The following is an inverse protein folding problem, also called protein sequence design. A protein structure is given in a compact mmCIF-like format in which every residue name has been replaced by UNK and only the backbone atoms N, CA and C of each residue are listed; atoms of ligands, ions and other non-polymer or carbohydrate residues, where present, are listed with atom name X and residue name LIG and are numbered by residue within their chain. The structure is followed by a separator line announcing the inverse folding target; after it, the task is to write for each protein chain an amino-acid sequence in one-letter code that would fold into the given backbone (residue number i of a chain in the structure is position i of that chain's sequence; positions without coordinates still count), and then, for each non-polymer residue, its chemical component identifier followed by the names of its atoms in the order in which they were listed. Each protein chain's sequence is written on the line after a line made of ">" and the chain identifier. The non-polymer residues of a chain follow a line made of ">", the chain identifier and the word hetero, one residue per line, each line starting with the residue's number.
data_IF_417908669575
#
_entry.id   IF_417908669575
#
_cell.length_a   1.000
_cell.length_b   1.000
_cell.length_c   1.000
_cell.angle_alpha   90.00
_cell.angle_beta   90.00
_cell.angle_gamma   90.00
#
_symmetry.space_group_name_H-M   'P 1'
#
loop_
_entity.id
_entity.type
_entity.pdbx_description
1 polymer ?
#
# COMPACT_ATOMS: atom_id res chain seq x y z
N UNK A 1 23.88 8.75 9.13
CA UNK A 1 23.75 8.71 7.16
C UNK A 1 22.87 9.05 7.12
N UNK A 2 22.51 9.90 6.08
CA UNK A 2 21.28 9.81 5.84
C UNK A 2 20.91 9.66 3.92
N UNK A 3 20.10 8.72 3.86
CA UNK A 3 20.07 7.85 2.53
C UNK A 3 19.08 9.23 1.80
N UNK A 4 19.58 9.53 0.73
CA UNK A 4 18.48 10.30 -0.44
C UNK A 4 17.01 8.90 0.03
N UNK A 5 15.63 9.52 -0.26
CA UNK A 5 14.57 8.68 0.03
C UNK A 5 13.98 9.81 -1.21
N UNK A 6 13.03 9.08 -2.20
CA UNK A 6 11.92 10.02 -3.06
C UNK A 6 11.00 9.82 -1.86
N UNK A 7 10.75 11.28 -1.56
CA UNK A 7 9.59 11.17 -0.56
C UNK A 7 7.87 11.50 -1.34
N UNK A 8 7.93 11.40 -2.68
CA UNK A 8 6.66 11.66 -3.49
C UNK A 8 6.56 10.17 -4.01
N UNK A 9 7.32 9.41 -4.11
CA UNK A 9 7.12 8.01 -4.49
C UNK A 9 6.86 7.04 -3.32
N UNK A 10 7.18 8.10 -2.10
CA UNK A 10 6.97 6.80 -1.05
C UNK A 10 5.55 7.10 -0.89
N UNK A 11 5.24 8.61 -0.84
CA UNK A 11 3.49 8.79 -0.41
C UNK A 11 2.81 8.37 -1.40
N UNK A 12 3.26 8.10 -2.72
CA UNK A 12 2.38 7.60 -3.99
C UNK A 12 2.06 5.84 -3.23
N UNK A 13 3.23 5.42 -3.08
CA UNK A 13 3.13 3.69 -2.75
C UNK A 13 2.43 3.57 -1.55
N UNK A 14 2.52 4.35 -0.62
CA UNK A 14 1.37 3.93 0.64
C UNK A 14 0.17 4.48 0.22
N UNK A 15 -0.65 5.41 -0.31
CA UNK A 15 -1.74 5.97 -0.74
C UNK A 15 -2.37 4.86 -1.65
N UNK A 16 -1.47 4.19 -2.55
CA UNK A 16 -1.68 2.69 -3.72
C UNK A 16 -1.86 2.00 -2.42
N UNK A 17 -1.30 1.07 -1.53
CA UNK A 17 -1.75 0.64 -0.62
C UNK A 17 -3.08 0.47 0.67
N UNK A 18 -3.07 2.06 0.82
CA UNK A 18 -4.09 2.37 1.31
C UNK A 18 -5.59 2.25 0.76
N UNK A 19 -5.23 1.74 -0.70
CA UNK A 19 -6.84 1.34 -1.13
C UNK A 19 -7.07 -0.19 -1.04
N UNK A 20 -6.51 -1.04 -0.88
CA UNK A 20 -6.40 -2.31 -0.06
C UNK A 20 -6.85 -2.36 0.87
N UNK A 21 -8.50 -2.72 0.58
CA UNK A 21 -9.27 -2.43 2.40
C UNK A 21 -9.99 -1.01 2.99
N UNK A 22 -9.53 -0.17 1.80
CA UNK A 22 -10.40 1.02 2.38
C UNK A 22 -11.86 1.01 3.04
N UNK A 23 -11.48 1.65 4.26
CA UNK A 23 -13.33 1.84 4.50
C UNK A 23 -13.46 3.40 4.34
N UNK A 24 -14.35 3.38 3.66
CA UNK A 24 -15.46 4.57 2.89
C UNK A 24 -16.31 5.11 4.61
N UNK A 25 -16.09 6.30 4.04
CA UNK A 25 -16.68 7.50 5.13
C UNK A 25 -17.09 8.80 5.07
N UNK A 26 -17.86 9.59 5.13
CA UNK A 26 -18.53 10.65 4.87
C UNK A 26 -17.43 11.55 4.83
N UNK A 27 -16.26 11.37 5.40
CA UNK A 27 -14.85 12.86 5.49
C UNK A 27 -14.58 12.30 4.11
N UNK A 28 -14.16 12.83 3.36
CA UNK A 28 -13.22 12.76 2.09
C UNK A 28 -11.83 12.62 2.26
N UNK A 29 -11.08 13.49 3.50
CA UNK A 29 -10.00 13.50 3.57
C UNK A 29 -9.57 12.27 5.05
N UNK A 30 -10.78 10.96 5.13
CA UNK A 30 -9.87 10.46 6.09
C UNK A 30 -9.30 8.98 5.71
N UNK A 31 -8.25 8.92 5.99
CA UNK A 31 -7.22 7.76 5.42
C UNK A 31 -7.97 6.46 6.54
N UNK A 32 -8.46 5.98 6.31
CA UNK A 32 -9.25 4.57 7.00
C UNK A 32 -9.19 3.39 5.75
N UNK A 33 -8.33 2.47 6.77
CA UNK A 33 -8.27 0.68 6.08
C UNK A 33 -8.33 -0.64 7.12
N UNK A 34 -9.15 -1.63 7.09
CA UNK A 34 -8.98 -2.55 7.51
C UNK A 34 -8.52 -3.66 6.73
N UNK A 35 -7.67 -4.29 6.52
CA UNK A 35 -7.07 -5.23 6.06
C UNK A 35 -6.32 -6.63 7.21
N UNK A 36 -7.59 -6.99 7.07
CA UNK A 36 -7.56 -8.31 7.86
C UNK A 36 -6.46 -9.57 6.90
N UNK A 37 -6.14 -10.69 8.15
CA UNK A 37 -5.32 -11.53 7.59
C UNK A 37 -6.46 -12.53 7.11
N UNK A 38 -5.58 -13.17 5.72
CA UNK A 38 -6.49 -14.33 4.76
C UNK A 38 -7.62 -13.35 4.16
N UNK A 39 -7.93 -12.67 4.21
CA UNK A 39 -9.12 -11.73 3.03
C UNK A 39 -8.93 -11.02 2.19
N UNK A 40 -9.78 -10.83 1.24
CA UNK A 40 -9.15 -10.80 -0.10
C UNK A 40 -8.63 -9.24 -0.52
N UNK A 41 -8.78 -8.56 0.59
CA UNK A 41 -8.33 -7.14 0.16
C UNK A 41 -6.56 -7.32 0.71
N UNK A 42 -6.42 -8.76 1.49
CA UNK A 42 -4.82 -8.98 1.94
C UNK A 42 -4.02 -9.85 1.12
N UNK A 43 -5.02 -10.52 0.19
CA UNK A 43 -4.59 -11.05 -0.58
C UNK A 43 -3.85 -10.23 -1.80
N UNK A 44 -4.77 -9.36 -1.83
CA UNK A 44 -4.13 -7.96 -3.25
C UNK A 44 -3.15 -7.15 -3.04
N UNK A 45 -3.00 -6.66 -1.75
CA UNK A 45 -2.10 -6.23 -0.98
C UNK A 45 -0.66 -7.23 -1.04
N UNK A 46 -0.88 -8.13 -1.11
CA UNK A 46 0.04 -8.66 -0.76
C UNK A 46 0.65 -9.29 -2.29
N UNK A 47 0.15 -9.21 -3.30
CA UNK A 47 0.28 -9.74 -4.42
C UNK A 47 0.78 -8.56 -4.90
N UNK A 48 0.49 -7.38 -4.84
CA UNK A 48 0.57 -6.22 -5.13
C UNK A 48 1.88 -6.43 -4.66
N UNK A 49 2.38 -6.38 -3.07
CA UNK A 49 3.67 -6.27 -2.18
C UNK A 49 4.97 -7.29 -3.07
N UNK A 50 4.33 -8.33 -3.82
CA UNK A 50 5.48 -9.12 -4.80
C UNK A 50 5.33 -8.69 -6.33
N UNK A 51 4.63 -8.10 -6.56
CA UNK A 51 4.77 -7.74 -7.93
C UNK A 51 6.14 -6.34 -8.06
N UNK A 52 6.11 -5.45 -6.49
CA UNK A 52 6.88 -4.52 -6.17
C UNK A 52 8.11 -4.75 -6.22
N UNK A 53 8.14 -6.07 -5.46
CA UNK A 53 9.19 -6.93 -4.82
C UNK A 53 10.17 -7.55 -6.63
N UNK A 54 9.38 -7.88 -6.84
CA UNK A 54 9.78 -8.38 -8.24
C UNK A 54 10.30 -6.96 -9.68
N UNK A 55 9.77 -6.19 -9.86
CA UNK A 55 9.70 -4.63 -10.45
C UNK A 55 11.42 -4.60 -10.05
N UNK A 56 11.54 -4.69 -8.22
CA UNK A 56 12.85 -4.07 -7.84
C UNK A 56 14.06 -5.29 -7.95
N UNK A 57 14.24 -6.34 -8.46
CA UNK A 57 14.96 -7.43 -9.16
C UNK A 57 14.90 -8.34 -8.04
N UNK A 58 13.98 -8.53 -7.13
CA UNK A 58 14.60 -9.55 -5.83
C UNK A 58 13.35 -10.44 -6.13
N UNK A 59 13.92 -11.83 -5.26
CA UNK A 59 12.81 -13.13 -5.66
C UNK A 59 12.64 -13.35 -4.04
#
# INVERSE_FOLDING_TARGET
>A
MRLPVDADRLRADIEANAAFGRVETDDPEAHGRTNRTGTEANRKARDHLVERLRDAGLD
#
